data_IF_444906481051
#
_entry.id   IF_444906481051
#
_cell.length_a   1.000
_cell.length_b   1.000
_cell.length_c   1.000
_cell.angle_alpha   90.00
_cell.angle_beta   90.00
_cell.angle_gamma   90.00
#
_symmetry.space_group_name_H-M   'P 1'
#
loop_
_entity.id
_entity.type
_entity.pdbx_description
1 polymer ?
#
# COMPACT_ATOMS: atom_id res chain seq x y z
N UNK A 1 15.07 9.88 -20.61
CA UNK A 1 15.93 8.44 -21.20
C UNK A 1 16.69 7.68 -20.36
N UNK A 2 16.38 6.70 -20.74
CA UNK A 2 17.45 5.77 -19.82
C UNK A 2 19.01 5.70 -20.50
N UNK A 3 19.42 5.68 -19.44
CA UNK A 3 21.34 6.03 -19.48
C UNK A 3 22.22 4.90 -19.32
N UNK A 4 21.44 3.91 -17.94
CA UNK A 4 21.77 2.35 -17.45
C UNK A 4 20.75 1.52 -17.09
N UNK A 5 20.83 1.02 -16.79
CA UNK A 5 19.88 0.08 -15.48
C UNK A 5 19.33 0.55 -14.28
N UNK A 6 20.19 1.44 -13.61
CA UNK A 6 20.10 2.00 -12.19
C UNK A 6 20.08 3.87 -12.52
N UNK A 7 20.12 4.40 -13.81
CA UNK A 7 20.38 5.43 -14.16
C UNK A 7 19.09 6.20 -14.96
N UNK A 8 18.17 7.05 -14.80
CA UNK A 8 17.86 8.29 -15.53
C UNK A 8 17.97 9.47 -15.97
N UNK A 9 17.93 10.05 -17.39
CA UNK A 9 18.31 11.15 -17.57
C UNK A 9 16.55 11.69 -17.52
N UNK A 10 16.39 12.84 -16.83
CA UNK A 10 14.84 13.81 -17.10
C UNK A 10 15.30 14.86 -17.05
N UNK A 11 14.14 15.65 -17.82
CA UNK A 11 14.27 17.17 -18.07
C UNK A 11 13.25 17.49 -17.02
N UNK A 12 14.07 18.43 -16.40
CA UNK A 12 13.09 19.38 -15.11
C UNK A 12 12.20 20.61 -15.99
N UNK A 13 10.93 20.15 -16.00
CA UNK A 13 9.71 20.81 -17.03
C UNK A 13 9.17 22.40 -15.69
N UNK A 14 8.87 22.01 -14.39
CA UNK A 14 8.95 22.94 -13.66
C UNK A 14 9.96 22.73 -12.06
N UNK A 15 10.68 23.71 -12.26
CA UNK A 15 12.13 23.96 -11.23
C UNK A 15 11.53 24.07 -9.92
N UNK A 16 12.55 23.96 -9.01
CA UNK A 16 12.46 23.98 -7.23
C UNK A 16 13.51 23.42 -6.47
N UNK A 17 13.56 23.73 -5.24
CA UNK A 17 14.31 22.97 -4.33
C UNK A 17 14.11 22.05 -3.90
N UNK A 18 14.97 20.68 -4.53
CA UNK A 18 14.88 19.35 -4.04
C UNK A 18 15.83 19.21 -2.60
N UNK A 19 15.11 18.48 -1.58
CA UNK A 19 15.56 18.16 -0.50
C UNK A 19 15.70 16.41 -0.35
N UNK A 20 16.45 16.05 0.41
CA UNK A 20 17.02 14.59 0.79
C UNK A 20 15.59 14.38 1.21
N UNK A 21 15.22 12.74 0.80
CA UNK A 21 14.05 11.40 1.33
C UNK A 21 12.61 12.91 0.95
N UNK A 22 12.64 13.24 -0.99
CA UNK A 22 11.28 13.90 -1.00
C UNK A 22 10.93 12.41 -1.59
N UNK A 23 10.02 12.53 -1.66
CA UNK A 23 9.27 11.07 -2.68
C UNK A 23 9.24 11.11 -3.86
N UNK A 24 9.17 10.30 -4.57
CA UNK A 24 8.88 9.97 -6.01
C UNK A 24 7.48 9.38 -6.51
N UNK A 25 6.64 9.96 -7.48
CA UNK A 25 5.51 9.86 -7.29
C UNK A 25 5.56 9.33 -9.54
N UNK A 26 5.40 8.37 -9.66
CA UNK A 26 5.17 8.25 -11.06
C UNK A 26 3.62 7.16 -11.37
N UNK A 27 3.05 8.30 -11.79
CA UNK A 27 1.27 8.05 -12.01
C UNK A 27 0.86 7.23 -12.86
N UNK A 28 1.50 7.19 -14.13
CA UNK A 28 1.14 6.56 -15.07
C UNK A 28 1.07 4.81 -15.54
N UNK A 29 2.36 4.58 -14.70
CA UNK A 29 2.63 3.50 -14.34
C UNK A 29 2.39 2.34 -13.19
N UNK A 30 2.05 0.96 -13.72
CA UNK A 30 1.60 -0.08 -12.35
C UNK A 30 3.33 -0.20 -11.67
N UNK A 31 3.71 0.18 -10.90
CA UNK A 31 4.42 -0.40 -10.24
C UNK A 31 4.62 -1.40 -9.39
N UNK A 32 5.26 -2.32 -10.72
CA UNK A 32 5.65 -3.67 -9.66
C UNK A 32 6.30 -3.55 -8.48
N UNK A 33 6.04 -2.93 -7.67
CA UNK A 33 6.19 -3.28 -6.16
C UNK A 33 5.08 -3.71 -5.46
N UNK A 34 5.47 -4.82 -4.07
CA UNK A 34 4.90 -5.53 -3.25
C UNK A 34 3.83 -3.88 -2.76
N UNK A 35 2.47 -4.07 -2.23
CA UNK A 35 1.64 -3.07 -1.75
C UNK A 35 1.99 -3.38 -0.40
N UNK A 36 2.75 -4.27 0.28
CA UNK A 36 3.54 -4.17 1.77
C UNK A 36 5.02 -4.46 1.63
N UNK A 37 5.96 -3.43 2.53
CA UNK A 37 6.92 -3.54 2.16
C UNK A 37 7.69 -4.61 2.89
N UNK A 38 9.24 -5.32 3.41
CA UNK A 38 9.40 -5.33 4.45
C UNK A 38 8.66 -5.10 5.90
N UNK A 39 9.04 -3.51 5.74
CA UNK A 39 8.86 -3.09 7.05
C UNK A 39 7.09 -3.03 7.44
N UNK A 40 6.50 -2.68 6.49
CA UNK A 40 5.27 -2.99 6.59
C UNK A 40 4.86 -4.47 6.97
N UNK A 41 5.40 -5.16 6.28
CA UNK A 41 5.02 -6.82 6.91
C UNK A 41 5.42 -6.85 8.37
N UNK A 42 6.30 -6.43 8.71
CA UNK A 42 7.04 -6.15 10.50
C UNK A 42 6.25 -5.70 10.79
N UNK A 43 5.84 -4.09 10.67
CA UNK A 43 4.63 -3.16 11.25
C UNK A 43 3.16 -4.16 11.51
N UNK A 44 2.81 -5.08 10.47
CA UNK A 44 1.69 -5.43 10.49
C UNK A 44 1.96 -6.46 12.07
N UNK A 45 2.51 -7.46 11.76
CA UNK A 45 2.99 -8.85 12.46
C UNK A 45 2.77 -8.03 14.15
N UNK A 46 3.42 -6.91 14.31
CA UNK A 46 3.51 -6.38 15.95
C UNK A 46 2.20 -6.02 16.06
N UNK A 47 1.66 -5.27 15.48
CA UNK A 47 0.22 -4.35 15.47
C UNK A 47 -1.04 -5.45 15.45
N UNK A 48 -0.83 -6.56 15.05
CA UNK A 48 -1.78 -7.74 15.28
C UNK A 48 -1.73 -8.36 16.93
N UNK A 49 -0.58 -8.45 17.07
CA UNK A 49 -0.04 -9.11 18.58
C UNK A 49 -0.30 -8.13 19.59
N UNK A 50 -0.74 -6.69 19.41
CA UNK A 50 -1.49 -5.32 20.38
C UNK A 50 -2.62 -6.16 20.83
N UNK A 51 -2.71 -5.86 22.35
CA UNK A 51 -4.08 -6.14 23.54
C UNK A 51 -4.04 -4.62 23.83
N UNK A 52 -5.25 -3.89 23.71
CA UNK A 52 -6.62 -3.98 22.80
C UNK A 52 -5.59 -4.41 21.66
N UNK A 53 -6.76 -5.01 20.89
CA UNK A 53 -6.43 -5.11 19.43
C UNK A 53 -6.32 -3.66 18.48
N UNK A 54 -5.88 -3.59 17.14
CA UNK A 54 -6.24 -2.82 16.40
C UNK A 54 -7.49 -2.49 16.02
N UNK A 55 -8.22 -1.45 15.46
CA UNK A 55 -9.72 -1.80 14.97
C UNK A 55 -9.48 -1.80 13.32
N UNK A 56 -8.35 -0.86 12.78
CA UNK A 56 -8.40 -0.51 11.26
C UNK A 56 -7.06 -0.91 10.67
N UNK A 57 -6.68 -1.57 9.63
CA UNK A 57 -5.25 -0.76 9.62
C UNK A 57 -5.64 -0.78 7.69
N UNK A 58 -4.71 0.64 7.53
CA UNK A 58 -5.15 1.30 6.25
C UNK A 58 -3.31 0.76 5.38
N UNK A 59 -4.03 0.40 4.20
CA UNK A 59 -2.92 -0.57 3.46
C UNK A 59 -3.28 1.06 2.20
N UNK A 60 -1.41 1.71 2.48
CA UNK A 60 -1.11 2.86 1.16
C UNK A 60 -0.77 1.89 -0.10
N UNK A 61 -1.00 2.92 -1.36
CA UNK A 61 -0.67 2.63 -2.02
C UNK A 61 -1.13 1.56 -2.64
N UNK A 62 -2.79 1.26 -2.59
CA UNK A 62 -3.54 -0.47 -3.07
C UNK A 62 -3.56 0.16 -4.40
N UNK A 63 -3.63 -1.24 -5.36
CA UNK A 63 -3.09 -0.67 -6.89
C UNK A 63 -4.73 -2.43 -6.73
N UNK A 64 -4.50 -3.42 -6.58
CA UNK A 64 -5.52 -4.37 -6.65
C UNK A 64 -6.02 -4.75 -5.44
N UNK A 65 -6.73 -6.09 -5.63
CA UNK A 65 -7.58 -6.78 -4.22
C UNK A 65 -6.43 -7.34 -3.67
N UNK A 66 -5.47 -8.35 -4.63
CA UNK A 66 -4.06 -8.96 -3.92
C UNK A 66 -3.56 -8.38 -2.79
N UNK A 67 -3.04 -7.15 -3.10
CA UNK A 67 -2.34 -6.02 -2.09
C UNK A 67 -3.31 -6.11 -0.67
N UNK A 68 -4.17 -6.48 -0.76
CA UNK A 68 -5.28 -6.49 1.02
C UNK A 68 -5.03 -8.12 0.69
N UNK A 69 -4.99 -8.59 0.00
CA UNK A 69 -4.86 -10.41 0.02
C UNK A 69 -3.51 -11.01 1.01
N UNK A 70 -2.82 -10.18 0.74
CA UNK A 70 -1.34 -10.35 1.54
C UNK A 70 -1.33 -10.28 2.90
N UNK A 71 -2.17 -9.28 3.70
CA UNK A 71 -2.33 -8.44 4.98
C UNK A 71 -3.79 -9.81 5.43
N UNK A 72 -4.64 -10.41 4.48
CA UNK A 72 -5.15 -11.04 5.31
C UNK A 72 -4.19 -12.75 5.34
N UNK A 73 -3.65 -13.11 4.50
CA UNK A 73 -2.47 -14.12 4.39
C UNK A 73 -1.59 -14.06 5.62
N UNK A 74 -0.96 -13.22 6.15
CA UNK A 74 -0.29 -12.36 7.27
C UNK A 74 -0.84 -12.71 8.39
N UNK A 75 -2.48 -12.64 8.47
CA UNK A 75 -3.23 -12.65 9.51
C UNK A 75 -3.58 -13.83 9.94
N UNK A 76 -3.73 -15.03 8.87
CA UNK A 76 -4.41 -16.09 8.42
C UNK A 76 -2.70 -17.33 9.34
N UNK A 77 -1.36 -16.77 8.83
CA UNK A 77 -0.35 -17.18 9.33
C UNK A 77 0.02 -17.15 10.54
N UNK A 78 -0.61 -16.00 11.08
CA UNK A 78 -0.37 -15.32 12.61
C UNK A 78 -1.23 -16.35 13.31
N UNK A 79 -2.64 -16.78 12.68
CA UNK A 79 -3.88 -17.46 13.36
C UNK A 79 -4.25 -16.29 14.36
N UNK A 80 -4.40 -15.24 13.36
CA UNK A 80 -5.27 -13.67 14.51
C UNK A 80 -6.92 -14.71 14.55
N UNK A 81 -7.12 -14.55 15.84
CA UNK A 81 -8.82 -14.58 15.95
C UNK A 81 -9.97 -13.77 15.04
N UNK A 82 -10.83 -14.28 14.82
CA UNK A 82 -11.41 -13.49 13.29
C UNK A 82 -11.83 -12.21 14.98
N UNK A 83 -12.65 -11.93 15.37
CA UNK A 83 -12.88 -11.35 16.51
C UNK A 83 -11.72 -10.47 16.64
N UNK A 84 -10.61 -10.67 17.11
CA UNK A 84 -9.05 -9.68 17.03
C UNK A 84 -8.67 -9.09 15.41
N UNK A 85 -9.50 -9.39 14.71
CA UNK A 85 -8.95 -8.87 12.62
C UNK A 85 -9.09 -7.62 13.11
N UNK A 86 -8.02 -6.93 12.58
CA UNK A 86 -8.11 -5.36 12.25
C UNK A 86 -9.40 -5.63 11.00
N UNK A 87 -9.78 -4.17 11.07
CA UNK A 87 -10.64 -3.97 9.60
C UNK A 87 -10.00 -3.56 8.47
N UNK A 88 -9.88 -3.90 7.47
CA UNK A 88 -9.09 -3.66 6.06
C UNK A 88 -9.73 -2.69 5.65
N UNK A 89 -8.80 -1.04 5.50
CA UNK A 89 -9.25 0.04 4.83
C UNK A 89 -8.19 0.82 4.09
N UNK A 90 -8.07 -0.46 3.03
CA UNK A 90 -7.33 0.59 1.81
C UNK A 90 -7.35 1.98 1.68
N UNK A 91 -6.15 2.22 0.89
CA UNK A 91 -6.09 3.78 0.89
C UNK A 91 -6.13 4.01 -0.69
N UNK A 92 -7.33 4.73 -1.30
CA UNK A 92 -7.29 4.92 -2.63
C UNK A 92 -6.55 5.61 -3.19
N UNK A 93 -5.25 6.09 -3.61
CA UNK A 93 -4.10 6.80 -4.39
C UNK A 93 -3.81 6.88 -5.58
N UNK A 94 -3.87 6.07 -6.28
CA UNK A 94 -3.40 5.92 -7.97
C UNK A 94 -4.67 5.57 -8.42
N UNK A 95 -4.41 5.72 -9.63
CA UNK A 95 -5.79 5.32 -10.64
C UNK A 95 -5.80 3.71 -10.77
N UNK A 96 -4.64 3.29 -10.97
CA UNK A 96 -5.19 1.54 -10.81
C UNK A 96 -5.97 0.81 -9.85
N UNK A 97 -5.77 1.94 -8.97
CA UNK A 97 -6.57 1.46 -7.58
C UNK A 97 -8.30 1.95 -7.82
N UNK A 98 -8.81 2.56 -8.86
CA UNK A 98 -9.96 3.41 -8.85
C UNK A 98 -10.43 2.43 -10.07
N UNK A 99 -9.17 1.82 -11.09
CA UNK A 99 -9.65 0.86 -12.20
C UNK A 99 -10.20 -0.54 -11.90
N UNK A 100 -9.34 -1.39 -10.33
CA UNK A 100 -9.54 -2.36 -9.97
C UNK A 100 -10.20 -2.48 -8.77
N UNK A 101 -11.30 -1.36 -8.40
CA UNK A 101 -11.91 -1.36 -7.42
C UNK A 101 -13.24 -2.34 -6.93
N UNK A 102 -13.65 -2.81 -7.73
CA UNK A 102 -14.27 -3.53 -7.07
C UNK A 102 -13.63 -5.03 -6.64
N UNK A 103 -12.74 -5.80 -6.70
CA UNK A 103 -11.48 -6.24 -6.33
C UNK A 103 -10.97 -6.00 -5.22
N UNK A 104 -10.61 -4.32 -4.72
CA UNK A 104 -10.37 -4.09 -3.29
C UNK A 104 -11.59 -3.88 -2.33
N UNK A 105 -12.64 -3.56 -3.00
CA UNK A 105 -14.06 -3.41 -2.21
C UNK A 105 -14.48 -5.08 -1.92
N UNK A 106 -14.06 -5.99 -2.08
CA UNK A 106 -14.80 -7.16 -2.20
C UNK A 106 -13.84 -7.52 -0.54
N UNK A 107 -12.59 -7.03 -0.31
CA UNK A 107 -11.67 -7.60 0.51
C UNK A 107 -11.78 -6.49 1.81
N UNK A 108 -11.95 -5.09 1.66
CA UNK A 108 -12.25 -4.00 2.19
C UNK A 108 -13.56 -3.98 3.54
N UNK A 109 -13.33 -3.39 4.34
CA UNK A 109 -14.39 -3.23 5.44
C UNK A 109 -14.37 -1.73 5.42
N UNK A 110 -14.05 -0.48 5.16
CA UNK A 110 -13.93 0.51 4.65
C UNK A 110 -13.16 0.93 3.64
N UNK A 111 -13.04 1.99 3.68
CA UNK A 111 -11.85 2.31 1.69
C UNK A 111 -11.95 4.09 2.71
N UNK A 112 -10.17 4.56 2.27
CA UNK A 112 -10.03 5.68 2.37
C UNK A 112 -9.74 6.51 1.04
N UNK A 113 -10.25 7.53 0.82
CA UNK A 113 -9.99 8.66 -0.43
C UNK A 113 -9.25 9.56 0.18
N UNK A 114 -8.26 9.25 -0.47
CA UNK A 114 -6.90 9.61 0.44
C UNK A 114 -6.23 10.70 -0.92
N UNK A 115 -6.41 12.08 -1.01
CA UNK A 115 -6.42 13.24 -1.08
C UNK A 115 -4.86 13.76 -1.17
#
# INVERSE_FOLDING_TARGET
EKLSDTELKVLVTRGGKLKARKGVNVPDIEVACAALTEKDIEDAEYLLQLEPPVEYICVSFVQKGQDLQELIDIMDRLNVPPEKRPKICPKIEKPQALTNIDGIIALSEALMVAR
#
